data_IF_380744136594
#
_entry.id   IF_380744136594
#
_cell.length_a   1.000
_cell.length_b   1.000
_cell.length_c   1.000
_cell.angle_alpha   90.00
_cell.angle_beta   90.00
_cell.angle_gamma   90.00
#
_symmetry.space_group_name_H-M   'P 1'
#
loop_
_entity.id
_entity.type
_entity.pdbx_description
1 polymer ?
#
# COMPACT_ATOMS: atom_id res chain seq x y z
N UNK A 1 0.38 10.90 -19.13
CA UNK A 1 1.02 11.41 -20.14
C UNK A 1 0.55 12.17 -21.44
N UNK A 2 0.39 12.85 -22.23
CA UNK A 2 -0.34 12.82 -23.48
C UNK A 2 0.15 11.85 -24.58
N UNK A 3 -0.23 11.19 -25.32
CA UNK A 3 0.07 10.33 -26.51
C UNK A 3 0.89 11.33 -27.24
N UNK A 4 1.77 11.07 -27.46
CA UNK A 4 2.46 12.15 -29.09
C UNK A 4 1.42 12.17 -30.32
N UNK A 5 1.76 13.43 -31.18
CA UNK A 5 0.55 14.47 -32.02
C UNK A 5 0.79 12.93 -33.10
N UNK A 6 2.78 12.67 -33.42
CA UNK A 6 2.07 11.89 -34.66
C UNK A 6 2.15 10.37 -34.54
N UNK A 7 1.66 10.00 -33.55
CA UNK A 7 1.06 8.15 -33.13
C UNK A 7 0.17 8.16 -34.21
N UNK A 8 -1.11 8.72 -34.33
CA UNK A 8 -2.22 9.16 -34.83
C UNK A 8 -1.76 8.69 -36.12
N UNK A 9 -0.96 9.77 -36.84
CA UNK A 9 -0.37 9.61 -38.30
C UNK A 9 0.44 8.27 -38.87
N UNK A 10 0.82 7.85 -37.92
CA UNK A 10 1.54 6.29 -37.44
C UNK A 10 0.38 5.31 -37.59
N UNK A 11 -0.38 5.07 -37.27
CA UNK A 11 -1.55 4.38 -36.47
C UNK A 11 -2.57 4.40 -38.45
N UNK A 12 -2.73 5.46 -38.68
CA UNK A 12 -3.36 5.79 -39.63
C UNK A 12 -2.84 5.26 -41.06
N UNK A 13 -1.36 5.45 -41.60
CA UNK A 13 -0.87 4.83 -42.66
C UNK A 13 -0.56 4.11 -42.69
N UNK A 14 0.38 3.60 -41.33
CA UNK A 14 0.21 1.44 -41.32
C UNK A 14 -0.99 0.87 -41.44
N UNK A 15 -2.68 1.39 -41.20
CA UNK A 15 -3.58 0.72 -41.44
C UNK A 15 -3.94 0.54 -43.29
N UNK A 16 -3.39 2.29 -43.87
CA UNK A 16 -3.62 2.33 -45.48
C UNK A 16 -2.65 1.33 -46.05
N UNK A 17 -1.50 0.96 -45.28
CA UNK A 17 -0.57 0.10 -45.98
C UNK A 17 0.75 0.88 -47.13
N UNK A 18 0.57 2.54 -46.23
CA UNK A 18 1.48 3.07 -46.82
C UNK A 18 3.16 2.71 -46.50
N UNK A 19 4.12 2.75 -47.60
CA UNK A 19 5.47 2.24 -47.31
C UNK A 19 5.77 3.97 -47.48
N UNK A 20 7.07 4.13 -46.43
CA UNK A 20 7.95 4.81 -46.48
C UNK A 20 9.13 4.60 -45.22
N UNK A 21 10.54 5.31 -45.32
CA UNK A 21 11.95 4.87 -44.60
C UNK A 21 11.44 5.41 -43.48
N UNK A 22 10.70 6.80 -43.74
CA UNK A 22 10.05 8.10 -42.49
C UNK A 22 9.35 7.11 -41.43
N UNK A 23 8.02 6.44 -42.25
CA UNK A 23 7.29 5.89 -41.44
C UNK A 23 7.79 4.93 -40.47
N UNK A 24 9.01 4.19 -41.05
CA UNK A 24 9.32 2.87 -40.60
C UNK A 24 10.20 3.38 -39.32
N UNK A 25 10.63 4.42 -38.77
CA UNK A 25 11.52 4.87 -38.47
C UNK A 25 11.08 5.70 -37.07
N UNK A 26 9.12 6.24 -37.44
CA UNK A 26 7.86 6.07 -36.26
C UNK A 26 7.42 5.67 -36.05
N UNK A 27 7.60 4.12 -36.38
CA UNK A 27 7.25 3.26 -36.19
C UNK A 27 7.74 1.95 -34.91
N UNK A 28 9.40 1.95 -35.41
CA UNK A 28 10.27 1.52 -33.82
C UNK A 28 9.83 2.55 -33.22
N UNK A 29 9.97 4.13 -33.12
CA UNK A 29 9.86 4.70 -31.83
C UNK A 29 8.19 4.73 -31.06
N UNK A 30 7.41 4.29 -32.12
CA UNK A 30 5.88 3.92 -31.57
C UNK A 30 6.33 2.47 -30.62
N UNK A 31 6.76 1.51 -31.49
CA UNK A 31 6.57 0.03 -30.47
C UNK A 31 7.56 0.87 -29.12
N UNK A 32 8.86 1.22 -29.07
CA UNK A 32 9.17 1.49 -27.37
C UNK A 32 8.79 2.73 -27.02
N UNK A 33 7.75 3.50 -27.47
CA UNK A 33 6.70 4.29 -26.83
C UNK A 33 5.47 3.31 -25.64
N UNK A 34 4.96 2.49 -26.73
CA UNK A 34 4.09 1.31 -26.10
C UNK A 34 4.13 0.35 -25.49
N UNK A 35 5.71 0.02 -25.44
CA UNK A 35 6.71 -0.92 -24.64
C UNK A 35 6.99 -0.67 -22.84
N UNK A 36 6.94 1.05 -23.42
CA UNK A 36 7.20 1.90 -22.06
C UNK A 36 5.72 2.08 -21.20
N UNK A 37 4.53 2.61 -21.97
CA UNK A 37 3.27 2.66 -21.46
C UNK A 37 3.05 1.60 -21.26
N UNK A 38 2.94 0.25 -21.56
CA UNK A 38 2.83 -0.83 -20.38
C UNK A 38 3.62 -1.23 -19.56
N UNK A 39 4.70 -1.15 -19.49
CA UNK A 39 5.67 -1.02 -17.78
C UNK A 39 5.02 -0.25 -16.82
N UNK A 40 4.86 0.95 -17.34
CA UNK A 40 4.38 1.98 -16.58
C UNK A 40 3.44 1.60 -15.94
N UNK A 41 2.24 1.22 -16.62
CA UNK A 41 0.92 0.48 -15.94
C UNK A 41 0.75 -0.66 -14.82
N UNK A 42 1.97 -1.66 -15.59
CA UNK A 42 2.12 -2.23 -14.65
C UNK A 42 2.96 -2.29 -13.48
N UNK A 43 4.46 -1.63 -13.58
CA UNK A 43 4.40 -0.91 -12.28
C UNK A 43 3.18 0.00 -11.15
N UNK A 44 2.61 0.65 -11.76
CA UNK A 44 1.07 0.91 -11.33
C UNK A 44 0.55 0.24 -10.37
N UNK A 45 0.21 -1.12 -11.32
CA UNK A 45 -0.64 -2.41 -10.72
C UNK A 45 0.04 -2.46 -9.50
N UNK A 46 1.16 -3.35 -9.71
CA UNK A 46 1.98 -3.74 -8.74
C UNK A 46 2.14 -2.72 -7.48
N UNK A 47 2.19 -1.64 -7.41
CA UNK A 47 2.30 -0.45 -6.47
C UNK A 47 0.72 -0.09 -5.48
N UNK A 48 0.08 -0.49 -6.46
CA UNK A 48 -1.60 -0.45 -5.77
C UNK A 48 -1.76 -1.11 -5.26
N UNK A 49 -1.17 -2.88 -5.81
CA UNK A 49 -1.72 -4.31 -5.18
C UNK A 49 -0.74 -4.11 -3.87
N UNK A 50 0.71 -3.98 -3.96
CA UNK A 50 1.36 -3.59 -2.71
C UNK A 50 1.11 -2.67 -1.74
N UNK A 51 0.35 -1.44 -1.78
CA UNK A 51 -0.04 -0.49 -0.97
C UNK A 51 -1.51 -1.05 -0.33
N UNK A 52 -2.90 -1.78 -0.79
CA UNK A 52 -3.61 -3.11 -0.14
C UNK A 52 -3.12 -3.85 0.41
N UNK A 53 -2.14 -4.47 -0.01
CA UNK A 53 -1.35 -5.47 1.40
C UNK A 53 -1.21 -4.85 2.05
N UNK A 54 -0.61 -3.66 2.28
CA UNK A 54 0.35 -3.12 3.32
C UNK A 54 -1.12 -2.84 4.79
N UNK A 55 -2.18 -1.71 3.90
CA UNK A 55 -3.43 -1.75 4.53
C UNK A 55 -3.59 -2.82 5.34
N UNK A 56 -4.12 -4.03 4.33
CA UNK A 56 -5.10 -5.78 5.32
C UNK A 56 -3.92 -6.10 6.08
N UNK A 57 -2.44 -6.17 6.11
CA UNK A 57 -1.57 -6.01 7.23
C UNK A 57 -1.80 -4.99 8.21
N UNK A 58 -2.11 -4.04 8.45
CA UNK A 58 -2.70 -3.07 9.35
C UNK A 58 -3.77 -3.50 9.89
N UNK A 59 -5.20 -3.61 9.58
CA UNK A 59 -6.01 -4.49 9.55
C UNK A 59 -6.22 -5.34 10.56
N UNK A 60 -5.40 -6.54 9.86
CA UNK A 60 -5.54 -8.05 10.75
C UNK A 60 -4.42 -7.52 12.14
N UNK A 61 -3.57 -6.21 11.80
CA UNK A 61 -2.74 -5.99 13.31
C UNK A 61 -3.67 -5.68 14.62
N UNK A 62 -4.51 -4.46 13.97
CA UNK A 62 -5.43 -3.67 14.65
C UNK A 62 -6.61 -5.07 15.32
N UNK A 63 -7.02 -5.82 14.59
CA UNK A 63 -8.12 -6.94 14.79
C UNK A 63 -7.57 -7.74 16.10
N UNK A 64 -6.40 -8.06 15.82
CA UNK A 64 -5.60 -9.38 16.88
C UNK A 64 -5.41 -8.13 17.84
N UNK A 65 -4.77 -7.20 18.15
CA UNK A 65 -4.87 -6.09 19.12
C UNK A 65 -6.14 -5.89 19.64
N UNK A 66 -7.00 -5.56 19.14
CA UNK A 66 -8.16 -5.31 19.85
C UNK A 66 -8.79 -7.07 20.62
N UNK A 67 -8.53 -8.07 19.83
CA UNK A 67 -8.89 -9.05 20.99
C UNK A 67 -7.92 -9.41 22.13
N UNK A 68 -6.79 -8.43 21.53
CA UNK A 68 -5.86 -9.27 23.28
C UNK A 68 -6.24 -8.31 24.19
N UNK A 69 -6.65 -7.33 23.32
CA UNK A 69 -7.05 -5.82 24.79
C UNK A 69 -8.80 -6.33 25.03
N UNK A 70 -9.34 -6.85 24.70
CA UNK A 70 -10.57 -7.12 25.52
C UNK A 70 -10.23 -8.92 26.51
N UNK A 71 -9.34 -9.15 26.06
CA UNK A 71 -8.50 -10.11 26.64
C UNK A 71 -8.11 -9.99 28.32
N UNK A 72 -7.12 -8.86 28.02
CA UNK A 72 -6.58 -7.58 29.04
C UNK A 72 -7.63 -7.73 29.71
N UNK A 73 -8.94 -6.33 29.17
CA UNK A 73 -9.98 -6.61 30.47
C UNK A 73 -10.62 -7.11 31.29
N UNK A 74 -11.05 -8.29 30.43
CA UNK A 74 -11.56 -9.48 30.78
C UNK A 74 -10.35 -9.94 32.69
N UNK A 75 -9.38 -10.27 32.06
CA UNK A 75 -8.35 -10.87 32.88
C UNK A 75 -8.00 -9.60 34.25
N UNK A 76 -8.44 -8.34 33.81
CA UNK A 76 -8.34 -7.53 34.89
C UNK A 76 -9.70 -7.19 35.87
N UNK A 77 -10.28 -7.34 35.33
CA UNK A 77 -12.07 -7.58 35.87
C UNK A 77 -11.67 -8.94 36.69
N UNK A 78 -11.10 -9.96 36.13
CA UNK A 78 -10.90 -11.25 37.11
C UNK A 78 -10.25 -11.39 38.09
N UNK A 79 -9.37 -10.51 38.26
CA UNK A 79 -7.71 -10.69 38.78
C UNK A 79 -7.34 -11.50 38.76
N UNK A 80 -7.18 -12.16 37.48
CA UNK A 80 -6.09 -13.62 37.28
C UNK A 80 -4.86 -13.32 36.84
N UNK A 81 -4.25 -13.97 37.55
CA UNK A 81 -2.33 -14.59 37.48
C UNK A 81 -2.31 -14.36 36.31
N UNK A 82 -2.43 -14.67 34.59
CA UNK A 82 -2.31 -13.89 33.15
C UNK A 82 -2.11 -12.91 33.30
N UNK A 83 -2.55 -11.98 33.74
CA UNK A 83 -3.21 -11.05 33.24
C UNK A 83 -1.48 -9.95 33.28
N UNK A 84 -0.53 -10.50 33.87
CA UNK A 84 0.35 -10.02 33.42
C UNK A 84 1.34 -10.46 32.11
N UNK A 85 0.77 -11.63 31.82
CA UNK A 85 1.16 -11.99 30.10
C UNK A 85 0.86 -11.62 29.58
N UNK A 86 -0.75 -11.47 29.48
CA UNK A 86 -1.74 -10.61 28.73
C UNK A 86 -1.37 -9.18 27.73
N UNK A 87 -0.87 -8.20 29.37
CA UNK A 87 -0.79 -7.20 28.95
C UNK A 87 0.52 -6.85 28.45
N UNK A 88 1.87 -8.25 28.81
CA UNK A 88 3.40 -8.01 27.51
C UNK A 88 2.66 -8.79 25.94
N UNK A 89 1.44 -9.43 25.98
CA UNK A 89 1.10 -9.55 24.78
C UNK A 89 0.30 -8.86 23.88
N UNK A 90 -0.16 -7.72 24.88
CA UNK A 90 -1.20 -6.64 24.07
C UNK A 90 0.13 -5.76 23.19
N UNK A 91 0.93 -5.51 24.48
CA UNK A 91 1.77 -4.35 24.32
C UNK A 91 2.79 -4.74 22.94
N UNK A 92 3.47 -5.92 22.95
CA UNK A 92 4.06 -6.53 21.72
C UNK A 92 2.97 -6.65 20.62
N UNK A 93 1.84 -7.00 20.48
CA UNK A 93 1.21 -6.45 19.26
C UNK A 93 1.18 -5.33 18.58
N UNK A 94 0.79 -4.58 19.40
CA UNK A 94 0.28 -2.79 19.66
C UNK A 94 1.82 -2.59 18.55
N UNK A 95 3.32 -2.62 18.84
CA UNK A 95 4.42 -2.33 18.76
C UNK A 95 4.27 -2.81 17.02
N UNK A 96 3.79 -4.01 16.97
CA UNK A 96 4.06 -4.82 15.64
C UNK A 96 2.77 -3.75 14.59
N UNK A 97 1.39 -3.67 15.32
CA UNK A 97 0.74 -2.70 14.67
C UNK A 97 1.38 -1.64 14.16
N UNK A 98 1.89 -0.52 15.07
CA UNK A 98 2.75 0.55 15.13
C UNK A 98 3.47 0.40 13.54
N UNK A 99 4.63 -0.97 13.45
CA UNK A 99 5.47 -1.02 12.45
C UNK A 99 4.59 -1.19 11.19
N UNK A 100 3.20 -2.26 11.35
CA UNK A 100 2.52 -1.98 10.21
C UNK A 100 2.28 -0.58 9.65
N UNK A 101 1.79 -0.02 10.11
CA UNK A 101 0.79 1.55 9.94
C UNK A 101 2.34 2.54 9.31
N UNK A 102 3.81 2.19 9.90
CA UNK A 102 4.82 3.01 9.41
C UNK A 102 5.08 2.30 8.22
N UNK A 103 4.97 0.93 7.93
CA UNK A 103 4.78 0.59 6.46
C UNK A 103 4.03 0.64 5.39
N UNK A 104 2.67 1.07 5.72
CA UNK A 104 1.78 1.47 5.16
C UNK A 104 2.02 2.95 4.67
N UNK A 105 2.61 3.87 5.46
CA UNK A 105 3.01 5.51 4.77
C UNK A 105 4.10 5.36 4.18
N UNK A 106 5.36 4.19 4.42
CA UNK A 106 6.27 4.26 3.13
C UNK A 106 5.52 3.83 1.78
N UNK A 107 4.35 2.80 1.88
CA UNK A 107 4.07 2.62 0.38
C UNK A 107 2.95 3.99 0.04
N UNK A 108 2.46 4.54 0.78
CA UNK A 108 1.88 5.94 0.40
C UNK A 108 2.66 7.24 0.04
N UNK A 109 3.92 7.11 0.54
CA UNK A 109 5.04 8.22 -0.05
C UNK A 109 5.65 8.01 -1.16
N UNK A 110 5.82 6.66 -1.43
CA UNK A 110 6.16 6.10 -2.73
C UNK A 110 5.32 6.32 -4.18
N UNK A 111 4.30 6.41 -4.08
CA UNK A 111 2.78 6.90 -4.51
C UNK A 111 3.04 8.69 -4.55
N UNK A 112 3.70 8.98 -3.76
CA UNK A 112 3.21 10.83 -4.23
C UNK A 112 2.78 11.21 -2.74
N UNK A 113 1.91 10.78 -1.63
CA UNK A 113 0.94 11.30 -0.70
C UNK A 113 2.22 11.59 0.55
N UNK A 114 1.43 13.01 1.25
CA UNK A 114 2.70 14.04 1.92
C UNK A 114 2.20 13.74 3.35
N UNK A 115 0.93 13.94 3.17
CA UNK A 115 0.26 14.19 4.61
C UNK A 115 -0.68 12.59 4.97
N UNK A 116 0.19 12.05 6.43
CA UNK A 116 -0.66 11.04 7.13
C UNK A 116 -1.14 11.41 8.16
N UNK A 117 -1.56 12.67 8.90
CA UNK A 117 -2.23 13.10 9.91
C UNK A 117 -3.79 12.09 9.56
N UNK A 118 -4.71 11.94 8.67
CA UNK A 118 -5.40 11.31 8.48
C UNK A 118 -5.04 9.57 8.91
N UNK A 119 -4.09 8.91 8.90
CA UNK A 119 -3.73 7.58 9.44
C UNK A 119 -4.32 7.28 10.96
N UNK A 120 -3.77 8.41 11.36
CA UNK A 120 -4.48 8.26 13.17
C UNK A 120 -5.69 8.48 13.24
N UNK A 121 -6.97 8.79 12.73
CA UNK A 121 -8.08 9.27 12.33
C UNK A 121 -8.38 7.35 12.02
N UNK A 122 -8.01 6.98 10.82
CA UNK A 122 -8.67 5.46 10.68
C UNK A 122 -7.89 4.56 11.29
N UNK A 123 -6.72 4.53 11.69
CA UNK A 123 -6.51 3.38 12.15
C UNK A 123 -5.98 3.54 13.93
N UNK A 124 -6.43 4.27 14.62
CA UNK A 124 -6.32 4.03 16.11
C UNK A 124 -5.57 3.38 16.80
N UNK A 125 -4.38 3.44 17.73
CA UNK A 125 -3.70 2.49 18.07
C UNK A 125 -3.81 2.99 19.63
N UNK A 126 -4.51 1.97 20.13
CA UNK A 126 -4.61 2.44 21.93
C UNK A 126 -2.80 2.74 22.55
N UNK A 127 -3.17 3.54 23.79
CA UNK A 127 -2.00 3.51 24.51
C UNK A 127 -1.37 2.28 24.91
N UNK A 128 -0.07 1.62 25.88
CA UNK A 128 0.24 0.43 26.07
C UNK A 128 -0.47 0.52 27.86
N UNK A 129 -0.70 -0.69 27.67
CA UNK A 129 -1.07 -1.16 29.03
C UNK A 129 0.04 -1.74 29.98
N UNK A 130 -0.06 -1.05 31.55
CA UNK A 130 0.64 -1.54 32.62
C UNK A 130 0.37 -2.65 32.94
N UNK A 131 0.99 -4.04 33.62
CA UNK A 131 1.19 -4.84 34.44
C UNK A 131 0.95 -4.24 35.75
N UNK A 132 -0.09 -4.81 36.77
CA UNK A 132 0.02 -4.07 38.09
C UNK A 132 1.20 -4.62 38.61
N UNK A 133 2.00 -4.27 39.56
CA UNK A 133 3.10 -4.21 40.30
C UNK A 133 2.54 -5.13 41.35
#
# INVERSE_FOLDING_TARGET
>A
MRAPAWKRLVDQLTDEGYESPYLDRLRRRLDVYQAQRELEKEILQEMAAALGRAEEKVLVALLELELLGRRVDRLEAEGAEELAEAVLRFNAKRREARQRLWELVIHREALGFRNHRILEEFYPIPPPRRPRA
#
